data_IF_996857605539
#
_entry.id   IF_996857605539
#
_cell.length_a   1.000
_cell.length_b   1.000
_cell.length_c   1.000
_cell.angle_alpha   90.00
_cell.angle_beta   90.00
_cell.angle_gamma   90.00
#
_symmetry.space_group_name_H-M   'P 1'
#
loop_
_entity.id
_entity.type
_entity.pdbx_description
1 polymer ?
#
# COMPACT_ATOMS: atom_id res chain seq x y z
N UNK A 1 15.16 -15.75 20.18
CA UNK A 1 15.58 -15.14 18.62
C UNK A 1 14.12 -14.27 18.48
N UNK A 2 14.92 -13.06 18.29
CA UNK A 2 13.65 -12.01 18.00
C UNK A 2 13.62 -12.16 16.41
N UNK A 3 12.32 -12.75 15.63
CA UNK A 3 12.10 -12.24 14.34
C UNK A 3 12.39 -11.17 14.06
N UNK A 4 13.32 -11.35 13.32
CA UNK A 4 13.54 -9.77 12.59
C UNK A 4 12.45 -10.03 11.14
N UNK A 5 10.94 -9.38 11.98
CA UNK A 5 10.24 -8.41 10.95
C UNK A 5 10.76 -7.61 10.14
N UNK A 6 10.96 -7.97 8.66
CA UNK A 6 11.29 -7.65 7.76
C UNK A 6 11.54 -5.88 8.07
N UNK A 7 12.16 -4.75 8.42
CA UNK A 7 12.04 -3.81 7.88
C UNK A 7 12.16 -3.15 6.50
N UNK A 8 11.79 -3.74 5.76
CA UNK A 8 11.87 -3.23 4.60
C UNK A 8 10.25 -2.82 3.57
N UNK A 9 9.34 -3.11 4.04
CA UNK A 9 7.62 -3.09 3.14
C UNK A 9 7.38 -2.01 3.96
N UNK A 10 7.05 -1.66 5.10
CA UNK A 10 5.88 -0.86 5.90
C UNK A 10 6.66 0.42 5.94
N UNK A 11 7.92 0.46 5.73
CA UNK A 11 8.69 2.07 5.67
C UNK A 11 8.02 2.70 4.08
N UNK A 12 8.18 1.91 3.27
CA UNK A 12 8.52 2.88 2.05
C UNK A 12 7.06 3.21 1.42
N UNK A 13 6.10 3.13 2.05
CA UNK A 13 4.36 3.98 1.98
C UNK A 13 4.82 4.74 2.87
N UNK A 14 5.55 6.10 1.95
CA UNK A 14 6.02 6.82 2.90
C UNK A 14 4.79 7.75 3.06
N UNK A 15 4.02 8.23 4.15
CA UNK A 15 2.71 7.96 4.72
C UNK A 15 2.02 8.90 4.35
N UNK A 16 1.99 10.20 3.18
CA UNK A 16 1.63 11.12 2.78
C UNK A 16 1.31 10.58 1.58
N UNK A 17 1.52 8.90 0.59
CA UNK A 17 1.05 8.86 -0.65
C UNK A 17 -0.41 8.48 -0.44
N UNK A 18 -0.43 7.64 0.37
CA UNK A 18 -1.83 6.81 0.59
C UNK A 18 -2.77 7.28 1.09
N UNK A 19 -4.07 7.74 0.91
CA UNK A 19 -5.24 8.55 0.63
C UNK A 19 -6.59 7.21 0.75
N UNK A 20 -7.53 7.90 1.64
CA UNK A 20 -8.73 7.23 1.47
C UNK A 20 -9.45 7.79 0.55
N UNK A 21 -10.86 7.31 -0.64
CA UNK A 21 -11.12 8.02 -1.83
C UNK A 21 -12.86 8.28 -0.90
N UNK A 22 -12.97 7.27 0.74
CA UNK A 22 -14.08 7.83 1.21
C UNK A 22 -14.61 9.04 2.14
N UNK A 23 -13.16 10.00 2.70
CA UNK A 23 -12.83 10.94 3.73
C UNK A 23 -11.59 11.64 2.69
N UNK A 24 -11.38 11.20 1.49
CA UNK A 24 -10.36 12.02 0.97
C UNK A 24 -9.27 12.80 2.08
N UNK A 25 -8.49 12.24 3.09
CA UNK A 25 -7.92 12.09 3.93
C UNK A 25 -6.45 11.15 3.17
N UNK A 26 -5.52 11.72 3.85
CA UNK A 26 -4.08 10.78 4.17
C UNK A 26 -4.14 9.96 4.83
N UNK A 27 -3.21 8.52 4.60
CA UNK A 27 -3.77 6.80 6.06
C UNK A 27 -2.24 6.86 6.40
N UNK A 28 -1.48 7.00 7.56
CA UNK A 28 -0.38 7.13 7.95
C UNK A 28 -0.65 5.62 8.49
N UNK A 29 0.68 4.92 8.61
CA UNK A 29 0.81 3.74 9.27
C UNK A 29 0.51 3.51 11.08
N UNK A 30 -0.05 2.35 11.09
CA UNK A 30 -0.59 2.78 12.59
C UNK A 30 -0.24 1.11 13.11
N UNK A 31 0.32 0.78 14.22
CA UNK A 31 0.41 -0.40 15.06
C UNK A 31 -0.75 -1.20 15.28
N UNK A 32 -1.33 -1.68 14.95
CA UNK A 32 -2.49 -2.36 15.24
C UNK A 32 -2.65 -3.82 15.84
N UNK A 33 -3.04 -4.90 16.86
CA UNK A 33 -3.09 -5.80 17.43
C UNK A 33 -2.86 -7.10 16.84
N UNK A 34 -3.50 -7.00 15.73
CA UNK A 34 -3.02 -7.63 14.49
C UNK A 34 -2.50 -7.75 13.35
N UNK A 35 -1.42 -6.65 13.72
CA UNK A 35 -0.35 -6.11 13.10
C UNK A 35 -0.72 -4.37 12.13
N UNK A 36 0.34 -4.52 11.59
CA UNK A 36 0.43 -2.78 10.58
C UNK A 36 -0.54 -2.43 10.29
N UNK A 37 -1.98 -1.52 10.51
CA UNK A 37 -2.76 -0.62 9.76
C UNK A 37 -2.28 0.40 9.09
N UNK A 38 -2.96 0.63 7.60
CA UNK A 38 -2.85 2.04 7.37
C UNK A 38 -4.18 2.74 7.89
N UNK A 39 -4.23 3.86 8.49
CA UNK A 39 -5.25 4.72 9.16
C UNK A 39 -5.16 6.13 9.05
N UNK A 40 -6.42 6.35 8.60
CA UNK A 40 -7.17 7.90 8.04
C UNK A 40 -6.37 8.96 9.01
N UNK A 41 -5.63 10.13 8.60
CA UNK A 41 -5.99 10.93 9.71
C UNK A 41 -6.68 11.38 10.15
N UNK A 42 -6.62 12.53 11.17
CA UNK A 42 -8.08 13.50 11.70
C UNK A 42 -8.11 14.63 10.73
N UNK A 43 -9.16 14.77 10.22
CA UNK A 43 -10.78 14.33 11.39
C UNK A 43 -11.05 13.25 10.95
N UNK A 44 -10.91 12.22 10.02
CA UNK A 44 -11.27 10.95 9.86
C UNK A 44 -11.06 9.92 10.57
N UNK A 45 -9.89 9.32 11.27
CA UNK A 45 -9.23 8.52 12.06
C UNK A 45 -9.60 7.30 11.97
N UNK A 46 -10.78 7.06 10.65
CA UNK A 46 -12.19 5.84 11.68
C UNK A 46 -11.24 4.52 10.14
N UNK A 47 -11.54 4.77 8.63
CA UNK A 47 -10.89 4.21 8.08
C UNK A 47 -9.74 3.39 7.98
N UNK A 48 -9.49 2.19 7.76
CA UNK A 48 -8.42 2.04 7.82
C UNK A 48 -8.21 0.41 6.66
N UNK A 49 -6.83 0.09 6.41
CA UNK A 49 -6.58 -1.02 5.61
C UNK A 49 -5.37 -1.63 6.42
N UNK A 50 -5.55 -3.16 5.96
CA UNK A 50 -4.73 -4.12 6.48
C UNK A 50 -3.14 -3.59 5.69
N UNK A 51 -2.07 -3.89 6.34
CA UNK A 51 -0.64 -3.83 5.20
C UNK A 51 -0.41 -4.67 3.88
N UNK A 52 -0.57 -5.50 4.46
CA UNK A 52 -1.08 -6.93 3.54
C UNK A 52 -2.06 -6.66 2.27
N UNK A 53 -3.43 -5.97 2.78
CA UNK A 53 -4.27 -5.87 1.51
C UNK A 53 -3.88 -4.83 0.52
N UNK A 54 -2.63 -3.51 1.47
CA UNK A 54 -2.55 -2.87 0.82
C UNK A 54 -1.62 -3.42 -0.56
N UNK A 55 -0.64 -3.97 0.22
CA UNK A 55 0.75 -4.65 -0.71
C UNK A 55 -0.06 -5.39 -2.06
N UNK A 56 -1.11 -6.48 -1.37
CA UNK A 56 -1.80 -7.19 -2.35
C UNK A 56 -2.62 -6.38 -3.43
N UNK A 57 -3.13 -5.22 -3.07
CA UNK A 57 -3.68 -4.57 -3.91
C UNK A 57 -2.35 -3.72 -5.23
N UNK A 58 -1.66 -3.30 -4.78
CA UNK A 58 -0.62 -2.42 -5.62
C UNK A 58 -0.04 -3.51 -5.85
N UNK A 59 0.80 -4.71 -5.87
CA UNK A 59 1.18 -5.51 -6.68
C UNK A 59 0.01 -6.59 -7.70
N UNK A 60 -1.13 -6.39 -7.60
CA UNK A 60 -2.07 -6.87 -8.22
C UNK A 60 -2.18 -5.70 -9.25
N UNK A 61 -2.33 -4.42 -9.30
CA UNK A 61 -2.11 -3.54 -10.36
C UNK A 61 -0.94 -2.90 -10.47
N UNK A 62 0.23 -3.05 -10.21
CA UNK A 62 1.67 -2.66 -10.89
C UNK A 62 1.87 -4.21 -11.95
N UNK A 63 1.47 -5.13 -11.32
CA UNK A 63 1.64 -6.79 -12.21
C UNK A 63 0.77 -6.35 -13.29
N UNK A 64 -0.50 -6.15 -13.42
CA UNK A 64 -1.50 -6.29 -14.27
C UNK A 64 -1.24 -5.47 -15.47
N UNK A 65 -0.08 -3.79 -14.85
CA UNK A 65 -0.14 -2.61 -15.91
C UNK A 65 1.52 -2.81 -16.81
N UNK A 66 2.21 -3.32 -15.67
CA UNK A 66 3.70 -4.17 -16.34
C UNK A 66 3.76 -5.26 -16.45
N UNK A 67 2.98 -6.12 -17.22
CA UNK A 67 3.25 -7.45 -17.32
C UNK A 67 4.48 -7.73 -17.99
N UNK A 68 4.87 -6.97 -19.14
CA UNK A 68 6.12 -7.41 -19.80
C UNK A 68 7.29 -6.80 -19.02
N UNK A 69 7.11 -6.11 -17.90
CA UNK A 69 8.39 -5.67 -17.32
C UNK A 69 8.37 -6.99 -16.03
N UNK A 70 7.70 -6.89 -15.42
CA UNK A 70 7.23 -7.77 -14.34
C UNK A 70 7.21 -9.46 -14.15
N UNK A 71 7.36 -10.18 -15.69
CA UNK A 71 7.33 -11.12 -15.75
C UNK A 71 8.01 -12.33 -15.64
N UNK A 72 8.23 -12.90 -14.30
CA UNK A 72 9.34 -13.89 -14.09
C UNK A 72 9.97 -13.57 -12.86
N UNK A 73 9.78 -12.10 -12.68
CA UNK A 73 10.04 -11.34 -11.38
C UNK A 73 9.05 -11.90 -9.89
N UNK A 74 10.36 -11.95 -9.13
CA UNK A 74 9.38 -12.24 -7.39
C UNK A 74 8.61 -10.61 -7.32
N UNK A 75 7.96 -11.03 -6.11
CA UNK A 75 7.30 -9.46 -5.57
C UNK A 75 8.52 -8.64 -4.73
N UNK A 76 9.75 -9.36 -4.49
CA UNK A 76 10.50 -8.72 -3.67
C UNK A 76 11.01 -7.37 -4.55
N UNK A 77 11.74 -8.40 -5.64
CA UNK A 77 12.68 -7.24 -7.00
C UNK A 77 11.75 -6.80 -7.53
N UNK A 78 10.08 -6.49 -7.68
CA UNK A 78 9.12 -5.76 -7.74
C UNK A 78 8.69 -4.42 -7.15
N UNK A 79 9.07 -4.54 -6.04
CA UNK A 79 8.56 -3.78 -4.85
C UNK A 79 9.07 -2.12 -4.76
N UNK A 80 10.33 -1.33 -5.54
CA UNK A 80 10.86 -0.89 -5.27
C UNK A 80 10.66 -0.01 -6.32
N UNK A 81 10.27 0.16 -7.62
CA UNK A 81 9.91 0.30 -8.68
C UNK A 81 8.46 0.43 -8.62
N UNK A 82 7.69 -0.71 -8.27
CA UNK A 82 6.10 -0.51 -8.10
C UNK A 82 5.56 1.05 -7.03
N UNK A 83 6.66 1.23 -6.05
CA UNK A 83 6.30 2.16 -5.04
C UNK A 83 6.46 3.12 -5.79
N UNK A 84 7.29 3.52 -6.86
CA UNK A 84 8.10 4.46 -7.11
C UNK A 84 6.86 4.90 -8.47
N UNK A 85 6.66 4.01 -9.22
CA UNK A 85 5.48 4.21 -10.01
C UNK A 85 4.10 4.81 -9.57
N UNK A 86 3.77 4.07 -8.48
CA UNK A 86 2.14 4.66 -7.74
C UNK A 86 2.27 5.46 -6.78
N UNK A 87 2.44 6.74 -7.32
CA UNK A 87 2.17 7.75 -6.36
C UNK A 87 0.69 8.47 -6.57
N UNK A 88 -0.79 7.44 -7.02
CA UNK A 88 -1.92 7.61 -6.95
C UNK A 88 -2.62 6.21 -6.40
N UNK A 89 -2.39 5.68 -5.54
CA UNK A 89 -3.76 4.80 -4.43
C UNK A 89 -4.23 5.37 -3.45
N UNK A 90 -5.10 4.46 -3.82
CA UNK A 90 -6.38 5.02 -2.78
C UNK A 90 -6.94 3.98 -1.92
N UNK A 91 -7.60 4.06 -0.50
CA UNK A 91 -8.35 3.16 -0.09
C UNK A 91 -9.49 3.74 -0.52
N UNK A 92 -10.57 2.33 -0.27
CA UNK A 92 -12.22 2.26 -1.19
C UNK A 92 -12.60 0.92 0.32
N UNK A 93 -13.45 1.26 1.16
CA UNK A 93 -14.14 0.16 1.83
C UNK A 93 -13.22 -0.94 1.59
N UNK A 94 -11.80 -0.80 2.83
CA UNK A 94 -10.64 -1.88 3.13
C UNK A 94 -10.00 -2.04 1.69
N UNK A 95 -9.83 -1.98 0.16
CA UNK A 95 -9.88 -2.24 -0.64
C UNK A 95 -8.97 -1.02 -1.27
N UNK A 96 -7.86 -1.51 -1.63
CA UNK A 96 -7.00 -0.30 -2.81
C UNK A 96 -7.07 -0.42 -4.03
N UNK A 97 -7.34 0.66 -4.03
CA UNK A 97 -7.37 1.14 -5.96
C UNK A 97 -6.31 1.65 -6.41
N UNK A 98 -5.48 1.85 -7.53
CA UNK A 98 -4.36 2.94 -7.63
C UNK A 98 -5.68 3.82 -9.31
N UNK A 99 -4.82 4.88 -9.41
CA UNK A 99 -5.44 5.55 -10.39
C UNK A 99 -4.86 4.45 -11.92
N UNK A 100 -5.93 4.33 -12.92
CA UNK A 100 -5.63 3.65 -13.73
C UNK A 100 -4.50 4.38 -14.85
N UNK A 101 -3.35 3.93 -14.83
CA UNK A 101 -2.21 4.88 -15.58
C UNK A 101 -2.90 4.59 -16.89
N UNK A 102 -3.44 5.92 -17.49
CA UNK A 102 -3.67 6.26 -18.90
C UNK A 102 -2.54 6.61 -19.70
#
# INVERSE_FOLDING_TARGET
MVERHSPALLDLATADKLWSSSCHQTMSIDTAPDGPVYRCGLPCGRHTAGADEVRAGLLWHYRGSCVAKTYGLSDEDILGDMFAALHLAWVRNGRIYTARFY
#
